data_IF_587484550074
#
_entry.id   IF_587484550074
#
_cell.length_a   1.000
_cell.length_b   1.000
_cell.length_c   1.000
_cell.angle_alpha   90.00
_cell.angle_beta   90.00
_cell.angle_gamma   90.00
#
_symmetry.space_group_name_H-M   'P 1'
#
loop_
_entity.id
_entity.type
_entity.pdbx_description
1 polymer ?
#
# COMPACT_ATOMS: atom_id res chain seq x y z
N UNK A 1 1.43 27.85 21.40
CA UNK A 1 2.55 28.22 22.35
C UNK A 1 3.40 27.36 22.72
N UNK A 2 4.25 27.23 22.04
CA UNK A 2 5.23 25.72 21.98
C UNK A 2 6.19 26.04 23.76
N UNK A 3 5.76 26.30 24.41
CA UNK A 3 7.19 26.01 25.41
C UNK A 3 8.18 24.34 25.39
N UNK A 4 9.03 25.13 25.45
CA UNK A 4 10.40 24.29 24.79
C UNK A 4 11.03 25.10 25.63
N UNK A 5 11.40 24.42 26.96
CA UNK A 5 12.46 24.81 27.79
C UNK A 5 13.54 25.15 27.52
N UNK A 6 14.57 25.64 27.33
CA UNK A 6 16.33 25.41 27.03
C UNK A 6 16.46 24.41 27.74
N UNK A 7 16.58 22.79 27.14
CA UNK A 7 17.34 22.03 28.15
C UNK A 7 18.72 22.56 28.71
N UNK A 8 19.40 22.85 29.25
CA UNK A 8 20.46 23.52 29.09
C UNK A 8 21.69 22.38 29.37
N UNK A 9 22.01 22.58 28.12
CA UNK A 9 22.89 21.39 27.53
C UNK A 9 23.98 21.29 28.54
N UNK A 10 23.74 20.59 29.49
CA UNK A 10 25.05 20.00 30.54
C UNK A 10 25.99 19.90 29.92
N UNK A 11 27.14 20.53 29.67
CA UNK A 11 28.25 20.38 28.71
C UNK A 11 29.34 19.59 30.17
N UNK A 12 30.17 18.30 29.16
CA UNK A 12 31.04 18.12 30.12
C UNK A 12 32.83 18.00 29.00
N UNK A 13 33.46 18.06 29.78
CA UNK A 13 34.97 17.68 29.32
C UNK A 13 35.50 16.38 29.52
N UNK A 14 36.05 15.85 28.04
CA UNK A 14 36.50 14.71 28.05
C UNK A 14 37.63 13.76 28.42
N UNK A 15 38.46 13.60 29.70
CA UNK A 15 39.43 13.32 29.57
C UNK A 15 40.17 12.71 28.88
N UNK A 16 40.05 12.16 27.79
CA UNK A 16 40.88 11.73 26.73
C UNK A 16 41.18 12.38 25.75
N UNK A 17 40.53 12.92 25.25
CA UNK A 17 40.45 14.14 24.02
C UNK A 17 40.46 15.66 24.50
N UNK A 18 40.19 16.03 25.98
CA UNK A 18 39.76 17.30 26.41
C UNK A 18 38.87 18.06 25.41
N UNK A 19 38.14 17.97 24.95
CA UNK A 19 36.67 18.26 24.21
C UNK A 19 35.63 18.25 24.83
N UNK A 20 35.02 19.78 25.45
CA UNK A 20 34.05 20.05 26.08
C UNK A 20 32.94 19.57 24.98
N UNK A 21 31.81 18.38 25.21
CA UNK A 21 31.03 18.28 24.53
C UNK A 21 29.58 18.35 25.13
N UNK A 22 28.50 18.09 24.79
CA UNK A 22 27.12 17.54 25.60
C UNK A 22 27.24 16.32 26.26
N UNK A 23 26.78 16.43 27.30
CA UNK A 23 26.73 15.05 28.17
C UNK A 23 26.04 13.80 27.76
N UNK A 24 24.58 13.89 26.76
CA UNK A 24 24.69 12.86 25.90
C UNK A 24 25.50 12.15 25.12
N UNK A 25 26.35 13.09 24.82
CA UNK A 25 27.75 12.11 23.77
C UNK A 25 29.03 11.46 25.09
N UNK A 26 28.23 11.34 26.37
CA UNK A 26 29.54 10.83 27.64
C UNK A 26 28.87 9.54 27.59
N UNK A 27 30.29 8.40 28.16
CA UNK A 27 29.78 7.13 28.34
C UNK A 27 29.02 7.84 30.10
N UNK A 28 27.79 6.60 30.48
CA UNK A 28 26.91 6.40 31.31
C UNK A 28 27.85 6.74 32.62
N UNK A 29 27.61 7.74 33.72
CA UNK A 29 28.96 7.32 35.12
C UNK A 29 30.24 7.97 34.65
N UNK A 30 31.04 8.04 33.47
CA UNK A 30 32.07 8.48 33.26
C UNK A 30 32.30 9.65 32.02
N UNK A 31 33.62 10.24 32.39
CA UNK A 31 34.35 11.42 32.15
C UNK A 31 34.78 11.12 30.57
N UNK A 32 34.25 10.46 29.70
CA UNK A 32 35.10 9.53 28.72
C UNK A 32 33.95 9.77 27.49
N UNK A 33 33.96 10.79 26.65
CA UNK A 33 33.18 10.87 25.54
C UNK A 33 33.29 9.15 24.22
N UNK A 34 31.54 9.48 24.03
CA UNK A 34 31.56 8.02 23.19
C UNK A 34 32.75 7.67 22.23
N UNK A 35 33.08 8.63 21.23
CA UNK A 35 33.73 8.21 20.27
C UNK A 35 35.25 7.79 20.89
N UNK A 36 36.26 8.38 22.08
CA UNK A 36 37.06 7.70 22.73
C UNK A 36 36.96 6.60 22.97
N UNK A 37 36.09 6.37 23.48
CA UNK A 37 36.04 5.19 23.90
C UNK A 37 35.49 3.84 23.26
N UNK A 38 35.22 4.38 21.57
CA UNK A 38 34.86 3.34 20.62
C UNK A 38 36.30 3.48 20.15
N UNK A 39 37.08 4.39 20.45
CA UNK A 39 38.45 4.44 19.51
C UNK A 39 39.63 3.31 20.39
N UNK A 40 39.28 3.42 22.06
CA UNK A 40 39.99 2.50 22.67
C UNK A 40 39.41 0.96 22.43
N UNK A 41 38.43 1.08 22.46
CA UNK A 41 37.87 -0.05 22.09
C UNK A 41 38.38 -0.94 20.27
N UNK A 42 38.71 -0.41 19.47
CA UNK A 42 38.85 -0.64 18.55
C UNK A 42 40.28 -0.87 18.35
N UNK A 43 41.26 0.00 19.27
CA UNK A 43 42.41 0.01 19.62
C UNK A 43 42.82 -1.27 19.54
N UNK A 44 42.33 -1.67 21.15
CA UNK A 44 42.38 -2.94 21.81
C UNK A 44 42.14 -4.33 21.03
N UNK A 45 41.13 -4.36 20.39
CA UNK A 45 40.86 -5.52 19.65
C UNK A 45 41.47 -5.67 18.48
N UNK A 46 42.32 -4.76 17.90
CA UNK A 46 43.64 -4.33 16.55
C UNK A 46 44.34 -4.99 17.72
N UNK A 47 44.78 -4.88 18.38
CA UNK A 47 46.31 -4.80 19.07
C UNK A 47 46.52 -5.91 20.04
N UNK A 48 44.92 -6.65 20.53
CA UNK A 48 45.10 -7.64 21.48
C UNK A 48 44.50 -8.65 20.94
N UNK A 49 45.13 -9.70 20.47
CA UNK A 49 44.82 -10.80 19.53
C UNK A 49 43.98 -11.87 20.63
N UNK A 50 44.74 -12.06 22.28
CA UNK A 50 43.81 -12.90 23.13
C UNK A 50 42.16 -12.13 23.21
N UNK A 51 42.27 -10.94 23.43
CA UNK A 51 41.13 -10.35 23.11
C UNK A 51 40.23 -10.70 22.48
N UNK A 52 40.77 -10.17 21.10
CA UNK A 52 39.55 -10.31 19.89
C UNK A 52 39.73 -12.13 19.56
N UNK A 53 40.26 -12.97 20.15
CA UNK A 53 39.74 -14.33 20.05
C UNK A 53 38.61 -14.44 20.59
N UNK A 54 38.75 -13.96 22.02
CA UNK A 54 37.90 -14.16 23.15
C UNK A 54 36.15 -13.35 22.81
N UNK A 55 36.33 -12.29 21.66
CA UNK A 55 35.06 -11.47 21.39
C UNK A 55 34.50 -12.53 20.20
N UNK A 56 35.36 -12.89 19.15
CA UNK A 56 35.08 -13.93 18.48
C UNK A 56 34.36 -15.11 18.72
N UNK A 57 35.30 -15.47 19.77
CA UNK A 57 34.39 -17.03 20.39
C UNK A 57 33.23 -16.71 21.06
N UNK A 58 32.95 -15.42 21.98
CA UNK A 58 31.81 -15.38 22.70
C UNK A 58 31.03 -15.10 21.31
N UNK A 59 30.63 -14.58 20.08
CA UNK A 59 30.13 -13.65 19.59
C UNK A 59 29.60 -15.36 18.86
N UNK A 60 30.16 -16.23 18.63
CA UNK A 60 30.39 -17.47 17.51
C UNK A 60 29.30 -18.30 18.86
N UNK A 61 29.75 -18.33 19.85
CA UNK A 61 29.05 -19.08 21.03
C UNK A 61 27.51 -18.69 20.89
N UNK A 62 27.17 -17.22 21.03
CA UNK A 62 26.14 -16.68 21.11
C UNK A 62 25.07 -16.82 19.91
N UNK A 63 25.47 -17.25 18.44
CA UNK A 63 25.68 -17.02 17.51
C UNK A 63 24.79 -18.73 17.29
N UNK A 64 25.61 -19.65 17.17
CA UNK A 64 25.55 -21.34 17.54
C UNK A 64 24.15 -20.95 18.96
N UNK A 65 23.84 -20.90 19.85
CA UNK A 65 23.14 -21.08 21.16
C UNK A 65 22.04 -20.61 20.37
N UNK A 66 21.39 -19.62 19.71
CA UNK A 66 20.20 -18.88 19.41
C UNK A 66 20.26 -19.53 17.68
N UNK A 67 20.79 -20.46 17.05
CA UNK A 67 20.61 -21.32 16.01
C UNK A 67 19.93 -22.36 16.83
N UNK A 68 20.06 -23.00 18.23
CA UNK A 68 19.91 -23.97 18.62
C UNK A 68 18.76 -23.74 19.23
N UNK A 69 18.62 -22.69 19.85
CA UNK A 69 17.09 -21.95 20.41
C UNK A 69 16.17 -21.91 19.30
N UNK A 70 16.05 -21.24 18.36
CA UNK A 70 15.13 -21.31 16.65
C UNK A 70 14.99 -22.54 16.42
N UNK A 71 15.78 -23.75 16.24
CA UNK A 71 15.25 -25.15 15.73
C UNK A 71 14.62 -25.49 16.93
N UNK A 72 14.61 -25.38 18.23
CA UNK A 72 13.60 -26.44 19.03
C UNK A 72 12.91 -25.80 19.37
N UNK A 73 12.57 -23.85 19.25
CA UNK A 73 11.34 -23.63 18.95
C UNK A 73 10.39 -24.24 17.50
N UNK A 74 11.29 -24.29 16.51
CA UNK A 74 10.42 -24.70 15.34
C UNK A 74 9.45 -26.00 15.54
N UNK A 75 10.14 -26.95 15.99
CA UNK A 75 10.65 -28.13 16.55
C UNK A 75 8.92 -28.44 17.19
N UNK A 76 9.07 -27.67 18.63
CA UNK A 76 8.30 -27.79 19.34
C UNK A 76 6.32 -27.44 18.30
N UNK A 77 6.82 -26.17 17.76
CA UNK A 77 5.96 -26.06 16.85
C UNK A 77 5.52 -26.84 15.85
N UNK A 78 6.28 -27.52 15.45
CA UNK A 78 6.01 -28.55 14.55
C UNK A 78 5.38 -29.83 15.06
N UNK A 79 5.71 -30.10 16.22
CA UNK A 79 5.22 -30.82 17.03
C UNK A 79 3.56 -30.26 17.43
N UNK A 80 2.72 -29.40 17.47
CA UNK A 80 1.62 -28.64 18.19
C UNK A 80 0.76 -28.55 16.85
N UNK A 81 1.28 -28.34 15.49
CA UNK A 81 0.69 -28.29 14.22
C UNK A 81 1.31 -28.84 13.52
N UNK A 82 1.80 -29.90 13.03
CA UNK A 82 2.43 -30.42 12.10
C UNK A 82 3.14 -30.06 10.86
N UNK A 83 4.17 -31.17 10.56
CA UNK A 83 5.58 -30.61 10.10
C UNK A 83 5.21 -29.53 9.02
N UNK A 84 4.42 -29.78 8.11
CA UNK A 84 3.49 -29.03 6.64
C UNK A 84 2.86 -27.90 6.73
N UNK A 85 2.12 -27.92 8.15
CA UNK A 85 1.57 -26.84 8.59
C UNK A 85 1.64 -25.48 9.28
N UNK A 86 1.31 -24.12 8.83
CA UNK A 86 1.69 -23.16 9.37
C UNK A 86 0.43 -22.49 9.83
N UNK A 87 0.43 -21.78 11.09
CA UNK A 87 -0.86 -20.96 11.95
C UNK A 87 -0.47 -19.40 11.20
N UNK A 88 -1.60 -19.03 10.39
CA UNK A 88 -2.05 -18.21 9.76
C UNK A 88 -1.85 -16.70 10.86
N UNK A 89 -0.95 -15.77 10.80
CA UNK A 89 -1.21 -14.62 11.53
C UNK A 89 -2.23 -13.95 11.60
N UNK A 90 -3.07 -14.04 10.28
CA UNK A 90 -4.49 -12.88 10.28
C UNK A 90 -5.61 -13.75 10.63
N UNK A 91 -5.86 -15.14 10.40
CA UNK A 91 -7.55 -15.79 10.81
C UNK A 91 -6.79 -16.70 11.94
N UNK A 92 -5.79 -16.90 12.62
CA UNK A 92 -5.38 -17.46 13.68
C UNK A 92 -5.32 -19.03 13.39
N UNK A 93 -6.15 -19.57 11.97
CA UNK A 93 -6.22 -20.88 11.80
C UNK A 93 -4.67 -21.82 11.45
N UNK A 94 -4.86 -22.83 11.76
CA UNK A 94 -3.81 -23.60 10.77
C UNK A 94 -4.29 -24.48 9.77
N UNK A 95 -3.03 -24.06 8.77
CA UNK A 95 -3.24 -24.61 7.37
C UNK A 95 -2.20 -24.95 6.62
N UNK A 96 -2.63 -25.95 6.09
CA UNK A 96 -1.10 -26.40 4.99
C UNK A 96 -0.25 -25.57 4.38
N UNK A 97 1.09 -25.50 4.60
CA UNK A 97 2.11 -24.75 4.07
C UNK A 97 1.76 -23.85 2.24
N UNK A 98 1.05 -24.58 1.59
CA UNK A 98 1.08 -24.44 -0.02
C UNK A 98 -0.24 -23.40 0.37
N UNK A 99 -1.05 -23.37 1.12
CA UNK A 99 -1.83 -22.02 1.27
C UNK A 99 -1.19 -20.79 1.59
N UNK A 100 0.31 -20.46 2.22
CA UNK A 100 0.86 -19.55 1.85
C UNK A 100 1.94 -19.33 0.73
N UNK A 101 2.11 -17.78 0.58
CA UNK A 101 3.13 -17.72 -0.32
C UNK A 101 4.60 -17.75 0.31
N UNK A 102 5.74 -17.79 -0.52
CA UNK A 102 7.31 -18.13 0.19
C UNK A 102 7.58 -16.70 1.20
N UNK A 103 8.14 -17.47 2.21
CA UNK A 103 8.21 -16.04 3.19
C UNK A 103 7.01 -15.37 4.05
N UNK A 104 5.78 -15.85 3.81
CA UNK A 104 4.48 -15.01 4.18
C UNK A 104 3.79 -15.95 5.69
N UNK A 105 3.41 -14.86 6.46
CA UNK A 105 2.47 -15.51 7.83
C UNK A 105 0.97 -15.40 7.18
N UNK A 106 1.05 -14.61 6.48
CA UNK A 106 -0.51 -14.41 5.74
C UNK A 106 -1.07 -15.45 5.23
N UNK A 107 -2.11 -16.26 5.36
CA UNK A 107 -2.79 -17.02 4.27
C UNK A 107 -3.37 -16.53 2.87
N UNK A 108 -2.98 -17.36 1.69
CA UNK A 108 -3.97 -16.85 1.04
C UNK A 108 -5.08 -16.24 0.65
N UNK A 109 -5.93 -17.22 1.52
CA UNK A 109 -7.37 -16.53 1.58
C UNK A 109 -7.26 -15.28 1.96
N UNK A 110 -6.89 -15.42 3.63
CA UNK A 110 -6.79 -13.95 3.83
C UNK A 110 -6.32 -12.82 3.20
N UNK A 111 -5.24 -13.05 2.19
CA UNK A 111 -4.57 -12.25 1.28
C UNK A 111 -5.55 -11.97 0.51
N UNK A 112 -6.27 -12.58 -0.05
CA UNK A 112 -7.41 -12.71 -0.91
C UNK A 112 -8.68 -11.82 -0.73
N UNK A 113 -8.99 -11.74 0.43
CA UNK A 113 -10.59 -11.04 1.55
C UNK A 113 -9.79 -10.01 1.77
N UNK A 114 -8.70 -9.42 1.83
CA UNK A 114 -8.15 -8.12 2.14
C UNK A 114 -8.59 -6.73 1.11
N UNK A 115 -9.19 -5.89 1.83
CA UNK A 115 -9.86 -5.12 1.16
C UNK A 115 -9.36 -4.32 -0.11
N UNK A 116 -8.36 -4.04 0.28
CA UNK A 116 -7.43 -3.55 -0.99
C UNK A 116 -6.95 -4.21 -2.18
N UNK A 117 -6.05 -5.19 -1.59
CA UNK A 117 -5.54 -6.57 -2.47
C UNK A 117 -7.37 -6.46 -2.89
N UNK A 118 -8.20 -6.98 -2.83
CA UNK A 118 -9.59 -7.38 -3.31
C UNK A 118 -9.89 -6.67 -4.58
N UNK A 119 -9.84 -5.20 -3.86
CA UNK A 119 -10.68 -4.32 -4.90
C UNK A 119 -9.76 -4.05 -6.09
N UNK A 120 -8.52 -4.18 -6.21
CA UNK A 120 -7.18 -4.09 -6.86
C UNK A 120 -7.29 -4.99 -8.25
N UNK A 121 -7.57 -6.28 -7.44
CA UNK A 121 -7.51 -7.60 -7.98
C UNK A 121 -8.69 -7.43 -9.46
N UNK A 122 -10.32 -6.96 -8.59
CA UNK A 122 -11.43 -6.86 -9.40
C UNK A 122 -11.15 -5.78 -10.78
N UNK A 123 -10.78 -4.68 -10.22
CA UNK A 123 -10.43 -3.68 -11.49
C UNK A 123 -9.22 -4.19 -12.18
N UNK A 124 -8.03 -5.19 -12.27
CA UNK A 124 -7.35 -5.86 -13.10
C UNK A 124 -7.88 -6.49 -14.21
N UNK A 125 -8.77 -7.02 -13.37
CA UNK A 125 -9.61 -8.57 -14.09
C UNK A 125 -10.80 -8.02 -14.58
N UNK A 126 -11.43 -6.87 -14.32
CA UNK A 126 -11.81 -6.29 -15.68
C UNK A 126 -11.80 -5.93 -16.45
N UNK A 127 -10.56 -5.60 -16.60
CA UNK A 127 -9.92 -4.81 -17.74
C UNK A 127 -9.54 -5.96 -18.54
N UNK A 128 -8.86 -6.53 -17.72
CA UNK A 128 -8.31 -7.76 -18.81
C UNK A 128 -8.73 -9.09 -19.46
N UNK A 129 -10.27 -8.82 -18.84
CA UNK A 129 -11.11 -9.80 -19.47
C UNK A 129 -11.77 -9.02 -20.61
N UNK A 130 -11.99 -7.81 -20.66
CA UNK A 130 -12.50 -7.47 -21.70
C UNK A 130 -11.72 -6.84 -22.64
N UNK A 131 -10.44 -6.62 -22.57
CA UNK A 131 -9.02 -6.52 -23.89
C UNK A 131 -8.41 -7.99 -23.77
N UNK A 132 -9.09 -9.31 -22.95
CA UNK A 132 -8.19 -10.64 -23.32
C UNK A 132 -7.01 -10.43 -23.90
N UNK A 133 -7.47 -9.98 -25.74
CA UNK A 133 -6.81 -10.34 -26.68
C UNK A 133 -6.04 -8.99 -27.57
N UNK A 134 -6.90 -7.67 -26.89
CA UNK A 134 -5.99 -6.14 -26.93
C UNK A 134 -5.60 -6.04 -26.30
N UNK A 135 -5.36 -6.62 -25.21
CA UNK A 135 -4.62 -5.56 -24.25
C UNK A 135 -2.83 -5.27 -24.81
N UNK A 136 -2.90 -4.09 -24.46
CA UNK A 136 -1.22 -4.26 -24.55
C UNK A 136 -0.80 -3.54 -23.25
N UNK A 137 -1.54 -2.76 -22.60
CA UNK A 137 -1.20 -1.57 -22.22
C UNK A 137 -1.21 -2.19 -20.60
N UNK A 138 -0.43 -1.98 -19.16
CA UNK A 138 -0.58 -2.67 -18.28
C UNK A 138 -1.96 -1.28 -17.62
N UNK A 139 -2.89 -2.43 -16.64
CA UNK A 139 -3.91 -1.34 -16.06
C UNK A 139 -4.13 -0.46 -15.50
N UNK A 140 -3.15 0.04 -15.39
CA UNK A 140 -2.67 1.58 -14.32
C UNK A 140 -2.38 2.72 -15.71
N UNK A 141 -2.26 2.25 -16.75
CA UNK A 141 -2.07 2.65 -17.68
C UNK A 141 -3.57 2.88 -18.52
N UNK A 142 -4.32 1.91 -18.65
CA UNK A 142 -5.80 2.11 -18.86
C UNK A 142 -6.24 3.01 -17.60
N UNK A 143 -6.42 2.75 -16.54
CA UNK A 143 -7.00 3.35 -15.88
C UNK A 143 -6.36 4.84 -15.67
N UNK A 144 -5.40 5.80 -16.02
CA UNK A 144 -4.73 6.66 -16.22
C UNK A 144 -4.56 7.71 -15.06
N UNK A 145 -4.54 6.83 -13.70
CA UNK A 145 -3.98 7.49 -12.74
C UNK A 145 -3.57 5.99 -11.69
N UNK A 146 -2.24 6.39 -10.87
CA UNK A 146 -1.89 5.16 -9.94
C UNK A 146 -3.18 4.59 -9.24
N UNK A 147 -2.51 3.57 -8.34
CA UNK A 147 -3.92 2.84 -7.79
C UNK A 147 -4.61 3.30 -6.34
N UNK A 148 -3.64 4.24 -6.07
CA UNK A 148 -4.17 5.27 -4.72
C UNK A 148 -4.45 6.37 -5.04
N UNK A 149 -4.38 7.18 -6.26
CA UNK A 149 -5.01 7.81 -6.53
C UNK A 149 -6.56 7.22 -6.73
N UNK A 150 -6.58 6.03 -7.84
CA UNK A 150 -8.02 5.77 -7.89
C UNK A 150 -8.64 5.16 -6.60
N UNK A 151 -8.24 5.07 -5.72
CA UNK A 151 -8.59 4.30 -4.53
C UNK A 151 -9.34 5.52 -3.42
N UNK A 152 -8.43 6.51 -3.70
CA UNK A 152 -8.84 8.00 -3.14
C UNK A 152 -9.83 8.38 -3.95
N UNK A 153 -10.20 8.24 -5.11
CA UNK A 153 -10.90 9.04 -5.85
C UNK A 153 -12.70 8.06 -5.65
N UNK A 154 -12.32 6.38 -5.70
CA UNK A 154 -13.70 6.06 -5.51
C UNK A 154 -13.91 6.20 -3.99
N UNK A 155 -13.31 6.22 -3.11
CA UNK A 155 -13.87 6.31 -1.30
C UNK A 155 -14.19 7.48 -1.23
N UNK A 156 -14.06 8.82 -1.96
CA UNK A 156 -14.67 10.28 -1.36
C UNK A 156 -15.39 10.82 -2.26
N UNK A 157 -16.15 9.32 -3.37
CA UNK A 157 -17.54 9.99 -3.90
C UNK A 157 -18.05 10.24 -3.01
N UNK A 158 -18.89 8.48 -2.00
CA UNK A 158 -19.58 8.52 -0.88
C UNK A 158 -18.93 7.53 0.15
N UNK A 159 -19.33 8.41 1.71
CA UNK A 159 -19.04 7.59 2.19
C UNK A 159 -19.44 6.51 2.73
N UNK A 160 -20.91 5.92 2.55
CA UNK A 160 -21.51 5.02 2.61
C UNK A 160 -20.53 3.74 1.88
N UNK A 161 -19.37 4.25 0.93
CA UNK A 161 -18.90 3.05 -0.02
C UNK A 161 -17.39 2.71 0.28
N UNK A 162 -17.44 1.82 0.44
CA UNK A 162 -16.23 1.68 2.03
C UNK A 162 -15.35 0.28 1.10
N UNK A 163 -14.10 0.18 1.04
CA UNK A 163 -13.37 -1.22 0.61
C UNK A 163 -13.83 -2.35 1.13
N UNK A 164 -13.87 -2.66 2.58
CA UNK A 164 -14.73 -3.41 3.42
C UNK A 164 -16.25 -3.94 2.58
N UNK A 165 -16.87 -3.36 2.32
CA UNK A 165 -17.74 -3.86 2.07
C UNK A 165 -18.33 -3.34 -0.09
N UNK A 166 -17.00 -3.61 0.02
CA UNK A 166 -16.97 -3.85 -2.04
C UNK A 166 -17.25 -5.00 -2.16
N UNK A 167 -18.15 -4.88 -3.52
CA UNK A 167 -18.68 -6.46 -3.80
C UNK A 167 -20.23 -6.54 -3.57
N UNK A 168 -20.39 -6.78 -2.03
CA UNK A 168 -21.30 -7.02 -1.44
C UNK A 168 -22.58 -5.50 -1.12
N UNK A 169 -22.20 -4.57 -0.74
CA UNK A 169 -23.21 -3.55 -0.81
C UNK A 169 -23.07 -2.87 -2.09
N UNK A 170 -21.53 -2.64 -3.22
CA UNK A 170 -21.36 -1.80 -4.18
C UNK A 170 -20.44 -2.25 -5.07
N UNK A 171 -20.66 -1.17 -6.49
CA UNK A 171 -19.70 -2.04 -7.81
C UNK A 171 -19.05 -0.63 -8.19
N UNK A 172 -18.21 -1.15 -8.83
CA UNK A 172 -17.92 -0.18 -10.31
C UNK A 172 -18.28 -0.12 -11.16
N UNK A 173 -19.18 1.57 -11.41
CA UNK A 173 -19.87 1.27 -12.17
C UNK A 173 -19.14 2.05 -13.30
N UNK A 174 -19.08 1.45 -14.63
CA UNK A 174 -18.85 2.52 -15.47
C UNK A 174 -20.24 3.29 -15.86
N UNK A 175 -19.54 4.91 -15.71
CA UNK A 175 -20.40 6.15 -16.05
C UNK A 175 -21.38 5.71 -17.48
N UNK A 176 -20.46 5.98 -18.53
CA UNK A 176 -20.76 5.64 -20.07
C UNK A 176 -20.32 3.95 -20.12
N UNK A 177 -21.16 3.36 -20.09
CA UNK A 177 -21.23 1.66 -20.32
C UNK A 177 -19.69 1.54 -21.20
N UNK A 178 -19.09 0.47 -21.35
CA UNK A 178 -17.93 -0.14 -21.21
C UNK A 178 -18.24 -0.57 -22.84
N UNK A 179 -20.10 -1.07 -23.19
CA UNK A 179 -20.52 -1.85 -24.18
C UNK A 179 -20.76 -0.57 -25.59
N UNK A 180 -20.26 0.85 -24.80
CA UNK A 180 -20.94 1.66 -25.65
C UNK A 180 -19.39 1.73 -26.73
N UNK A 181 -18.09 1.33 -26.32
CA UNK A 181 -16.79 2.05 -26.93
C UNK A 181 -16.13 0.53 -28.01
N UNK A 182 -15.59 1.55 -28.79
CA UNK A 182 -15.34 0.35 -29.95
C UNK A 182 -13.71 0.11 -29.09
N UNK A 183 -13.55 -1.52 -29.02
CA UNK A 183 -12.66 -1.88 -27.72
C UNK A 183 -11.40 -2.11 -28.85
N UNK A 184 -11.98 -2.46 -30.40
CA UNK A 184 -10.69 -2.47 -31.88
C UNK A 184 -9.62 -1.11 -31.29
N UNK A 185 -10.33 -0.37 -31.05
CA UNK A 185 -9.81 1.46 -30.39
C UNK A 185 -8.86 1.56 -29.95
N UNK A 186 -7.36 1.43 -29.61
CA UNK A 186 -6.92 1.59 -28.81
C UNK A 186 -7.09 3.28 -27.84
N UNK A 187 -7.90 4.20 -28.18
CA UNK A 187 -8.01 5.55 -27.85
C UNK A 187 -9.27 5.59 -26.80
N UNK A 188 -10.49 5.12 -27.51
CA UNK A 188 -11.63 4.49 -27.03
C UNK A 188 -11.52 3.51 -25.73
N UNK A 189 -10.36 2.13 -25.72
CA UNK A 189 -9.96 1.61 -24.95
C UNK A 189 -9.62 2.53 -23.92
N UNK A 190 -8.59 3.35 -23.43
CA UNK A 190 -8.28 4.43 -22.66
C UNK A 190 -9.57 4.90 -21.65
N UNK A 191 -10.29 5.53 -23.01
CA UNK A 191 -11.29 6.54 -22.36
C UNK A 191 -12.22 5.51 -21.55
N UNK A 192 -12.63 4.58 -22.14
CA UNK A 192 -13.37 3.56 -21.46
C UNK A 192 -13.22 2.95 -20.26
N UNK A 193 -12.04 2.52 -19.93
CA UNK A 193 -11.27 1.91 -18.52
C UNK A 193 -11.03 3.51 -17.64
N UNK A 194 -10.88 4.54 -18.28
CA UNK A 194 -10.39 5.77 -17.35
C UNK A 194 -11.15 6.08 -15.93
N UNK A 195 -10.62 6.08 -14.71
CA UNK A 195 -10.80 6.43 -13.47
C UNK A 195 -11.95 7.39 -13.66
N UNK A 196 -11.74 8.47 -14.79
CA UNK A 196 -13.38 9.62 -14.98
C UNK A 196 -14.20 8.91 -15.89
N UNK A 197 -14.26 7.63 -15.94
CA UNK A 197 -15.53 6.98 -16.29
C UNK A 197 -16.34 6.17 -15.49
N UNK A 198 -15.55 6.25 -13.98
CA UNK A 198 -15.92 4.97 -13.07
C UNK A 198 -16.79 5.90 -11.86
N UNK A 199 -17.30 5.24 -11.41
CA UNK A 199 -18.16 6.31 -9.90
C UNK A 199 -18.68 4.46 -9.22
N UNK A 200 -18.60 4.71 -8.09
CA UNK A 200 -18.86 3.48 -7.23
C UNK A 200 -20.92 3.71 -7.43
N UNK A 201 -21.21 2.38 -6.95
CA UNK A 201 -22.74 2.54 -7.51
C UNK A 201 -23.24 1.20 -6.07
N UNK A 202 -24.31 1.33 -5.85
CA UNK A 202 -25.04 0.24 -5.18
C UNK A 202 -25.11 -1.52 -6.05
N UNK A 203 -24.58 -2.05 -5.23
CA UNK A 203 -24.56 -3.66 -6.17
C UNK A 203 -26.08 -3.76 -7.21
N UNK A 204 -26.97 -3.51 -6.55
CA UNK A 204 -28.61 -3.77 -6.70
C UNK A 204 -28.76 -2.85 -7.97
N UNK A 205 -28.43 -1.44 -8.05
CA UNK A 205 -28.71 -0.40 -9.03
C UNK A 205 -27.59 -0.52 -9.98
N UNK A 206 -26.29 -0.89 -10.01
CA UNK A 206 -25.55 -1.08 -10.87
C UNK A 206 -26.10 -2.73 -11.95
N UNK A 207 -26.76 -3.52 -11.29
CA UNK A 207 -27.14 -4.47 -11.80
C UNK A 207 -27.85 -4.47 -12.65
N UNK A 208 -28.80 -3.60 -12.03
CA UNK A 208 -30.30 -3.20 -12.81
C UNK A 208 -30.20 -2.71 -14.16
N UNK A 209 -28.92 -1.94 -13.69
CA UNK A 209 -28.39 -0.39 -14.85
C UNK A 209 -28.11 -1.37 -16.51
N UNK A 210 -27.52 -2.20 -16.15
CA UNK A 210 -26.67 -3.38 -16.94
C UNK A 210 -25.85 -2.19 -17.91
N UNK A 211 -26.28 -2.13 -19.58
CA UNK A 211 -25.82 -1.11 -20.60
C UNK A 211 -26.67 0.04 -20.38
N UNK A 212 -27.35 0.37 -19.50
CA UNK A 212 -28.09 1.53 -20.16
C UNK A 212 -27.53 2.66 -20.26
N UNK A 213 -27.43 3.61 -20.90
CA UNK A 213 -27.32 5.12 -20.37
C UNK A 213 -27.91 5.64 -19.45
N UNK A 214 -27.84 6.38 -18.40
CA UNK A 214 -28.79 7.68 -17.31
C UNK A 214 -27.96 8.78 -17.30
N UNK A 215 -28.96 9.57 -18.18
CA UNK A 215 -28.23 11.03 -17.96
C UNK A 215 -28.81 11.87 -17.00
N UNK A 216 -29.24 11.26 -15.75
CA UNK A 216 -29.27 12.00 -14.59
C UNK A 216 -28.04 11.68 -14.06
N UNK A 217 -27.53 9.96 -13.68
CA UNK A 217 -26.08 9.71 -13.23
C UNK A 217 -25.16 10.52 -14.48
N UNK A 218 -25.23 10.79 -15.53
CA UNK A 218 -24.09 11.46 -16.35
C UNK A 218 -23.80 12.79 -16.00
N UNK A 219 -24.88 13.63 -15.53
CA UNK A 219 -24.81 15.22 -15.15
C UNK A 219 -24.24 15.14 -13.40
N UNK A 220 -25.06 14.13 -12.69
CA UNK A 220 -24.30 14.23 -11.08
C UNK A 220 -23.28 13.71 -11.02
N UNK A 221 -22.27 12.81 -11.85
CA UNK A 221 -21.40 12.42 -12.04
C UNK A 221 -20.25 13.36 -12.45
N UNK A 222 -20.68 14.31 -13.80
CA UNK A 222 -19.95 15.39 -13.89
C UNK A 222 -19.84 16.20 -13.28
N UNK A 223 -20.67 16.94 -12.59
CA UNK A 223 -20.41 17.74 -11.22
C UNK A 223 -19.71 17.32 -10.39
N UNK A 224 -19.43 16.00 -9.67
CA UNK A 224 -18.73 15.48 -8.60
C UNK A 224 -17.06 15.14 -9.62
N UNK A 225 -16.95 14.93 -10.48
CA UNK A 225 -15.81 14.74 -11.16
C UNK A 225 -15.18 16.17 -11.40
N UNK A 226 -16.28 17.26 -11.51
CA UNK A 226 -15.52 18.66 -11.69
C UNK A 226 -15.14 19.03 -10.03
N UNK A 227 -16.23 18.97 -9.37
CA UNK A 227 -15.48 19.33 -8.19
C UNK A 227 -14.54 18.39 -7.48
N UNK A 228 -14.23 17.41 -8.03
CA UNK A 228 -12.91 16.61 -7.57
C UNK A 228 -11.60 16.94 -8.30
N UNK A 229 -12.06 17.54 -8.82
CA UNK A 229 -10.69 18.58 -10.53
C UNK A 229 -10.24 19.62 -9.78
N UNK A 230 -11.36 20.33 -9.08
CA UNK A 230 -10.91 21.20 -8.80
C UNK A 230 -10.28 21.40 -7.23
N UNK A 231 -10.92 20.23 -5.99
CA UNK A 231 -10.09 20.36 -5.13
C UNK A 231 -9.00 19.70 -4.99
N UNK A 232 -8.52 18.84 -6.39
CA UNK A 232 -6.93 18.16 -6.18
C UNK A 232 -6.00 19.12 -7.35
N UNK A 233 -6.61 20.25 -7.24
CA UNK A 233 -5.98 21.32 -8.46
C UNK A 233 -5.24 20.63 -9.54
N UNK A 234 -6.41 19.94 -10.50
CA UNK A 234 -5.78 19.09 -11.81
C UNK A 234 -6.85 19.42 -12.63
N UNK A 235 -6.20 19.54 -13.73
CA UNK A 235 -7.41 19.86 -15.47
C UNK A 235 -8.02 18.58 -15.63
N UNK A 236 -9.52 18.92 -15.87
CA UNK A 236 -9.93 17.94 -16.45
C UNK A 236 -10.20 17.77 -18.11
N UNK A 237 -9.24 16.75 -18.85
CA UNK A 237 -9.28 16.74 -19.91
C UNK A 237 -10.52 16.95 -20.76
N UNK A 238 -10.79 17.90 -21.81
CA UNK A 238 -11.81 18.27 -22.86
C UNK A 238 -12.24 16.65 -23.81
N UNK A 239 -11.52 15.79 -23.67
CA UNK A 239 -12.25 14.55 -24.31
C UNK A 239 -13.39 13.59 -23.19
N UNK A 240 -13.08 14.11 -21.94
CA UNK A 240 -14.02 13.27 -20.79
C UNK A 240 -15.49 14.12 -21.13
N UNK A 241 -15.42 15.38 -20.74
CA UNK A 241 -16.42 16.47 -21.27
C UNK A 241 -17.23 16.33 -22.73
N UNK A 242 -16.33 16.38 -23.74
CA UNK A 242 -17.08 15.68 -24.57
C UNK A 242 -17.54 14.56 -25.03
N UNK A 243 -16.96 13.78 -24.49
CA UNK A 243 -17.71 12.05 -23.82
C UNK A 243 -19.02 12.55 -23.34
N UNK A 244 -19.12 12.85 -21.89
CA UNK A 244 -20.49 12.48 -21.37
C UNK A 244 -21.51 14.09 -22.26
N UNK A 245 -20.99 15.56 -23.01
CA UNK A 245 -21.93 15.69 -23.91
C UNK A 245 -22.20 14.82 -24.51
N UNK A 246 -21.56 14.13 -25.25
CA UNK A 246 -22.34 13.65 -26.14
C UNK A 246 -23.32 12.42 -25.55
N UNK A 247 -23.11 12.12 -24.95
CA UNK A 247 -24.41 11.35 -24.27
C UNK A 247 -25.51 12.02 -23.95
N UNK A 248 -25.26 13.43 -23.24
CA UNK A 248 -26.58 14.37 -22.78
C UNK A 248 -27.17 15.20 -23.99
N UNK A 249 -26.39 15.55 -24.87
CA UNK A 249 -26.92 15.79 -26.60
C UNK A 249 -27.89 15.13 -27.34
N UNK A 250 -27.76 13.79 -26.87
CA UNK A 250 -28.93 13.22 -26.99
C UNK A 250 -30.77 13.67 -26.52
N UNK A 251 -30.37 14.94 -25.52
CA UNK A 251 -31.38 15.98 -25.57
C UNK A 251 -30.76 17.51 -24.73
N UNK A 252 -29.93 17.27 -24.57
CA UNK A 252 -29.55 18.99 -23.60
C UNK A 252 -28.06 19.00 -23.88
N UNK A 253 -27.31 19.99 -24.20
CA UNK A 253 -25.93 20.43 -23.90
C UNK A 253 -25.69 20.84 -22.15
N UNK A 254 -24.37 20.71 -21.54
CA UNK A 254 -23.65 21.06 -20.83
C UNK A 254 -23.07 22.37 -20.92
N UNK A 255 -23.23 23.82 -20.57
CA UNK A 255 -22.76 24.63 -20.26
C UNK A 255 -21.00 24.68 -19.70
N UNK A 256 -20.20 25.33 -20.41
CA UNK A 256 -18.81 25.42 -20.58
C UNK A 256 -18.42 25.89 -18.79
#
# INVERSE_FOLDING_TARGET
MSDTKPISAIHKTCNTCNITKDTNEFIKNRNICKVCNNDRRRNKYQSDETHRQKLIDKATAFKKTKVIERRAQRQLEQEKIGIENKTCRYCNEIKHRDRFRHNRLKCRDCERDEPVEKFKRYVRTRIYNCLKHHKEKSSIEYLGCSTSEYINWIMNYDNRYTLENYGSIWHIDHVIPISKFDLDDPEEQLMAFNWRNTMPLSATENLAKCNRIDSTQIVSHYAILNKYHNYKNIQLPNKYSELFATYLDAGIPLEP
#
